data_IF_707988417467
#
_entry.id   IF_707988417467
#
_cell.length_a   1.000
_cell.length_b   1.000
_cell.length_c   1.000
_cell.angle_alpha   90.00
_cell.angle_beta   90.00
_cell.angle_gamma   90.00
#
_symmetry.space_group_name_H-M   'P 1'
#
loop_
_entity.id
_entity.type
_entity.pdbx_description
1 polymer ?
#
# COMPACT_ATOMS: atom_id res chain seq x y z
N UNK A 1 -10.51 16.80 43.96
CA UNK A 1 -9.62 16.76 42.32
C UNK A 1 -8.67 16.53 42.56
N UNK A 2 -7.86 15.86 41.76
CA UNK A 2 -6.56 15.32 42.36
C UNK A 2 -5.29 16.28 41.24
N UNK A 3 -3.99 16.99 41.67
CA UNK A 3 -2.77 17.13 40.70
C UNK A 3 -1.59 16.64 40.62
N UNK A 4 -1.99 15.44 40.43
CA UNK A 4 -1.00 14.66 40.73
C UNK A 4 -0.33 14.39 39.29
N UNK A 5 1.00 15.07 39.05
CA UNK A 5 1.75 14.94 37.84
C UNK A 5 1.69 13.21 37.39
N UNK A 6 1.50 13.64 36.07
CA UNK A 6 1.55 12.22 35.03
C UNK A 6 2.83 12.14 34.95
N UNK A 7 2.95 10.88 34.14
CA UNK A 7 3.93 10.39 33.76
C UNK A 7 4.35 10.27 32.54
N UNK A 8 5.04 11.12 31.63
CA UNK A 8 4.96 11.45 29.93
C UNK A 8 6.29 10.31 29.53
N UNK A 9 5.79 9.53 28.49
CA UNK A 9 6.84 8.96 28.03
C UNK A 9 7.73 9.45 27.10
N UNK A 10 8.94 9.60 26.66
CA UNK A 10 9.87 9.67 25.67
C UNK A 10 9.86 8.93 24.81
N UNK A 11 9.59 8.35 23.93
CA UNK A 11 9.72 7.42 22.34
C UNK A 11 10.19 7.24 21.54
N UNK A 12 10.73 6.64 20.49
CA UNK A 12 11.31 6.25 19.32
C UNK A 12 10.70 5.36 18.33
N UNK A 13 10.53 5.52 17.49
CA UNK A 13 9.89 4.35 16.18
C UNK A 13 10.84 3.60 15.63
N UNK A 14 11.11 2.55 15.14
CA UNK A 14 11.74 2.17 14.25
C UNK A 14 10.96 0.84 13.50
N UNK A 15 11.14 0.18 12.47
CA UNK A 15 10.60 -0.57 11.43
C UNK A 15 11.12 -1.47 11.84
N UNK A 16 10.49 -2.83 12.13
CA UNK A 16 10.79 -4.38 12.30
C UNK A 16 10.83 -5.20 11.17
N UNK A 17 11.81 -5.24 10.50
CA UNK A 17 12.15 -6.45 9.15
C UNK A 17 11.52 -7.72 9.71
N UNK A 18 10.71 -8.34 9.12
CA UNK A 18 9.92 -10.13 9.15
C UNK A 18 10.50 -10.84 8.17
N UNK A 19 10.58 -10.18 6.61
CA UNK A 19 11.15 -11.39 6.19
C UNK A 19 11.63 -10.51 4.67
N UNK A 20 11.66 -11.23 3.80
CA UNK A 20 12.63 -10.58 2.33
C UNK A 20 12.60 -11.74 1.67
N UNK A 21 12.11 -11.11 0.34
CA UNK A 21 12.47 -11.48 -1.07
C UNK A 21 13.25 -10.60 -1.62
N UNK A 22 13.58 -11.42 -3.51
CA UNK A 22 14.35 -11.19 -4.46
C UNK A 22 13.28 -10.25 -5.27
N UNK A 23 13.89 -9.20 -5.36
CA UNK A 23 13.07 -8.54 -7.11
C UNK A 23 13.93 -8.04 -7.83
N UNK A 24 14.13 -9.17 -8.91
CA UNK A 24 15.18 -8.96 -10.29
C UNK A 24 15.13 -8.42 -10.91
N UNK A 25 13.70 -7.46 -11.09
CA UNK A 25 13.92 -6.47 -12.08
C UNK A 25 14.44 -5.30 -11.58
N UNK A 26 14.69 -4.97 -9.95
CA UNK A 26 15.49 -3.59 -9.48
C UNK A 26 14.11 -2.55 -9.12
N UNK A 27 13.97 -2.32 -10.46
CA UNK A 27 13.24 -0.87 -10.49
C UNK A 27 11.61 -1.28 -10.95
N UNK A 28 10.81 0.00 -11.15
CA UNK A 28 9.06 -0.38 -11.00
C UNK A 28 8.98 0.60 -12.22
N UNK A 29 8.75 0.41 -13.67
CA UNK A 29 8.65 1.47 -14.69
C UNK A 29 7.63 0.85 -15.22
N UNK A 30 6.29 0.08 -15.10
CA UNK A 30 5.30 -0.01 -15.07
C UNK A 30 4.57 -1.18 -14.51
N UNK A 31 2.70 -0.82 -14.70
CA UNK A 31 2.08 -2.05 -13.97
C UNK A 31 2.58 -2.93 -13.79
N UNK A 32 3.03 -3.55 -15.21
CA UNK A 32 3.25 -5.14 -15.12
C UNK A 32 4.74 -5.53 -14.10
N UNK A 33 5.73 -4.36 -13.87
CA UNK A 33 6.39 -4.74 -13.18
C UNK A 33 6.46 -4.84 -11.10
N UNK A 34 5.20 -4.03 -11.41
CA UNK A 34 4.57 -4.04 -9.69
C UNK A 34 3.87 -4.83 -9.56
N UNK A 35 3.27 -5.61 -10.67
CA UNK A 35 2.10 -6.77 -10.71
C UNK A 35 3.32 -8.35 -10.48
N UNK A 36 4.62 -8.24 -11.39
CA UNK A 36 4.99 -9.42 -11.23
C UNK A 36 5.88 -9.30 -9.81
N UNK A 37 6.27 -8.42 -9.40
CA UNK A 37 6.99 -8.03 -7.95
C UNK A 37 5.50 -8.70 -7.03
N UNK A 38 4.31 -8.34 -6.83
CA UNK A 38 3.43 -8.33 -5.62
C UNK A 38 2.66 -9.82 -5.68
N UNK A 39 3.01 -10.33 -7.22
CA UNK A 39 1.98 -11.40 -7.40
C UNK A 39 2.00 -12.46 -6.10
N UNK A 40 3.49 -13.02 -5.58
CA UNK A 40 3.25 -14.29 -5.19
C UNK A 40 2.64 -13.50 -3.60
N UNK A 41 2.90 -12.63 -3.52
CA UNK A 41 2.18 -12.31 -2.16
C UNK A 41 0.81 -12.40 -2.34
N UNK A 42 -0.17 -12.05 -3.13
CA UNK A 42 -1.35 -11.74 -3.13
C UNK A 42 -2.32 -12.19 -3.98
N UNK A 43 -1.47 -13.17 -4.78
CA UNK A 43 -2.67 -14.55 -5.94
C UNK A 43 -2.77 -16.04 -4.84
N UNK A 44 -4.08 -16.06 -4.97
CA UNK A 44 -4.35 -17.54 -4.01
C UNK A 44 -4.54 -17.03 -2.79
N UNK A 45 -5.02 -15.87 -2.10
CA UNK A 45 -5.15 -15.45 -0.86
C UNK A 45 -6.81 -15.67 -0.84
N UNK A 46 -7.13 -16.17 -0.05
CA UNK A 46 -8.70 -16.52 0.75
C UNK A 46 -9.64 -15.15 1.23
N UNK A 47 -8.69 -14.88 1.21
CA UNK A 47 -9.48 -13.23 1.65
C UNK A 47 -9.05 -11.78 1.19
N UNK A 48 -9.40 -10.91 1.02
CA UNK A 48 -8.87 -9.65 0.51
C UNK A 48 -7.95 -9.16 1.57
N UNK A 49 -6.38 -8.57 1.08
CA UNK A 49 -5.71 -7.76 1.65
C UNK A 49 -5.18 -6.85 0.95
N UNK A 50 -4.67 -5.65 2.00
CA UNK A 50 -4.42 -4.49 1.55
C UNK A 50 -2.78 -4.12 1.73
N UNK A 51 -2.29 -4.06 0.53
CA UNK A 51 -0.81 -3.70 0.40
C UNK A 51 -0.37 -2.09 -0.02
N UNK A 52 1.04 -1.60 0.73
CA UNK A 52 1.78 -0.83 -0.37
C UNK A 52 3.10 -1.44 0.08
N UNK A 53 3.67 -0.93 -1.21
CA UNK A 53 5.12 -0.95 -1.28
C UNK A 53 5.54 0.15 -1.43
N UNK A 54 6.71 0.47 -1.01
CA UNK A 54 7.50 1.78 -0.55
C UNK A 54 8.88 1.84 -1.69
N UNK A 55 8.63 2.87 -2.42
CA UNK A 55 9.78 3.45 -3.41
C UNK A 55 10.64 4.59 -3.11
N UNK A 56 11.77 4.40 -3.41
CA UNK A 56 12.79 5.58 -3.09
C UNK A 56 12.78 6.39 -4.46
N UNK A 57 13.49 7.52 -4.82
CA UNK A 57 13.33 8.63 -5.81
C UNK A 57 13.95 8.02 -7.17
N UNK A 58 14.37 6.64 -7.32
CA UNK A 58 15.06 5.77 -8.60
C UNK A 58 13.96 4.38 -8.66
N UNK A 59 12.37 4.62 -8.60
CA UNK A 59 11.19 4.05 -8.19
C UNK A 59 12.05 2.69 -7.70
N UNK A 60 12.95 2.01 -7.02
CA UNK A 60 13.46 0.81 -6.33
C UNK A 60 12.49 0.81 -4.96
N UNK A 61 11.86 -0.22 -5.03
CA UNK A 61 11.14 -1.04 -3.97
C UNK A 61 11.78 -1.22 -3.00
N UNK A 62 11.34 -0.27 -1.41
CA UNK A 62 12.32 -0.38 -0.50
C UNK A 62 11.62 -1.80 0.26
N UNK A 63 10.53 -1.64 0.81
CA UNK A 63 9.80 -2.62 1.39
C UNK A 63 8.29 -2.67 1.14
N UNK A 64 7.89 -3.64 1.86
CA UNK A 64 6.16 -4.05 1.41
C UNK A 64 5.61 -3.56 2.99
N UNK A 65 4.49 -3.66 3.42
CA UNK A 65 3.59 -3.40 4.36
C UNK A 65 2.41 -3.82 4.04
N UNK A 66 1.85 -4.80 4.64
CA UNK A 66 0.53 -5.22 4.95
C UNK A 66 -0.22 -4.18 5.70
N UNK A 67 -1.01 -3.54 5.24
CA UNK A 67 -2.28 -2.58 5.80
C UNK A 67 -3.29 -3.34 6.77
N UNK A 68 -3.61 -3.74 5.88
CA UNK A 68 -5.51 -3.96 6.41
C UNK A 68 -5.36 -5.85 5.68
N UNK A 69 -6.36 -6.45 6.54
CA UNK A 69 -6.66 -8.24 5.89
C UNK A 69 -8.14 -8.03 6.13
N UNK A 70 -8.77 -8.71 5.29
CA UNK A 70 -10.30 -8.68 5.45
C UNK A 70 -10.83 -7.98 4.59
N UNK A 71 -12.64 -7.64 4.48
CA UNK A 71 -12.89 -7.07 3.83
C UNK A 71 -12.38 -5.70 4.08
N UNK A 72 -12.28 -5.05 2.33
CA UNK A 72 -11.56 -3.15 2.42
C UNK A 72 -12.82 -2.45 2.57
N UNK A 73 -12.81 -1.74 3.24
CA UNK A 73 -13.47 -0.16 3.91
C UNK A 73 -12.66 0.87 4.55
N UNK A 74 -13.65 1.72 4.02
CA UNK A 74 -12.95 3.77 4.72
C UNK A 74 -12.59 3.34 6.11
N UNK A 75 -13.07 2.36 7.29
CA UNK A 75 -12.75 2.00 8.02
C UNK A 75 -11.62 1.24 8.69
N UNK A 76 -11.36 0.46 7.85
CA UNK A 76 -10.37 -0.47 7.54
C UNK A 76 -9.03 0.28 6.86
N UNK A 77 -9.10 1.00 5.85
CA UNK A 77 -8.10 1.25 5.08
C UNK A 77 -8.06 3.07 5.24
N UNK A 78 -7.40 3.03 6.74
CA UNK A 78 -7.05 4.74 6.57
C UNK A 78 -5.72 5.30 5.95
N UNK A 79 -5.72 6.02 5.23
CA UNK A 79 -4.86 6.75 4.96
C UNK A 79 -3.57 6.75 6.38
N UNK A 80 -3.99 7.10 7.55
CA UNK A 80 -3.10 7.31 8.79
C UNK A 80 -2.38 6.03 8.39
N UNK A 81 -3.11 4.90 8.14
CA UNK A 81 -2.75 3.32 8.39
C UNK A 81 -1.70 3.01 6.89
N UNK A 82 -1.80 3.77 6.13
CA UNK A 82 -1.25 3.29 4.62
C UNK A 82 0.16 4.40 4.67
N UNK A 83 -0.15 4.99 5.24
CA UNK A 83 1.00 5.76 5.36
C UNK A 83 2.26 5.83 6.51
N UNK A 84 2.14 5.21 7.52
CA UNK A 84 2.92 4.81 8.54
C UNK A 84 3.81 4.45 8.16
N UNK A 85 4.37 3.13 7.48
CA UNK A 85 5.56 2.14 6.72
C UNK A 85 5.72 3.73 5.93
N UNK A 86 5.26 4.20 5.06
CA UNK A 86 5.88 5.30 3.83
C UNK A 86 7.09 6.21 4.85
N UNK A 87 6.03 6.60 5.63
CA UNK A 87 6.58 7.87 6.44
C UNK A 87 8.07 7.56 6.99
N UNK A 88 7.72 6.29 8.10
CA UNK A 88 8.68 5.74 8.39
C UNK A 88 10.55 5.32 7.74
N UNK A 89 9.57 5.15 6.58
CA UNK A 89 11.32 4.68 5.42
C UNK A 89 10.84 5.77 4.72
N UNK A 90 10.72 7.11 4.73
CA UNK A 90 11.25 7.84 4.14
C UNK A 90 11.05 7.63 2.91
N UNK A 91 9.74 6.93 2.14
CA UNK A 91 9.66 7.12 0.79
C UNK A 91 9.34 8.27 0.17
N UNK A 92 9.83 8.24 -1.25
CA UNK A 92 9.26 9.41 -2.07
C UNK A 92 7.93 9.28 -3.10
N UNK A 93 7.50 7.52 -2.92
CA UNK A 93 6.38 7.27 -3.48
C UNK A 93 6.10 5.78 -3.06
N UNK A 94 4.43 5.80 -3.05
CA UNK A 94 4.32 4.27 -3.30
C UNK A 94 3.42 3.68 -4.22
N UNK A 95 3.17 2.60 -4.20
CA UNK A 95 2.14 1.61 -4.65
C UNK A 95 1.10 1.26 -3.78
N UNK A 96 -0.21 0.97 -4.45
CA UNK A 96 -0.90 0.50 -3.32
C UNK A 96 -1.47 -1.17 -4.27
N UNK A 97 -1.36 -2.05 -3.26
CA UNK A 97 -2.00 -3.39 -3.98
C UNK A 97 -3.63 -4.30 -2.89
N UNK A 98 -4.46 -4.56 -4.31
CA UNK A 98 -5.04 -5.53 -3.06
C UNK A 98 -5.53 -6.52 -3.84
N UNK A 99 -6.22 -7.67 -3.28
CA UNK A 99 -6.27 -8.83 -4.14
C UNK A 99 -7.77 -8.77 -4.17
N UNK A 100 -8.59 -9.32 -4.82
CA UNK A 100 -9.98 -9.66 -5.01
C UNK A 100 -9.99 -11.60 -5.17
N UNK A 101 -10.18 -11.91 -3.90
CA UNK A 101 -10.25 -13.78 -3.77
C UNK A 101 -11.09 -14.21 -5.34
N UNK A 102 -12.46 -13.46 -5.76
CA UNK A 102 -13.29 -14.02 -6.82
C UNK A 102 -12.44 -14.33 -8.34
N UNK A 103 -11.32 -13.23 -8.25
CA UNK A 103 -10.45 -13.41 -9.39
C UNK A 103 -10.74 -12.12 -10.50
N UNK A 104 -12.07 -11.74 -10.07
CA UNK A 104 -12.55 -10.19 -11.08
C UNK A 104 -11.71 -9.22 -10.83
N UNK A 105 -11.28 -8.47 -11.68
CA UNK A 105 -10.15 -6.95 -11.22
C UNK A 105 -11.06 -5.77 -11.26
N UNK A 106 -12.28 -5.95 -11.56
CA UNK A 106 -13.20 -4.61 -11.85
C UNK A 106 -12.73 -3.68 -10.93
N UNK A 107 -12.91 -2.60 -10.49
CA UNK A 107 -12.40 -1.53 -9.36
C UNK A 107 -13.87 -1.91 -9.19
N UNK A 108 -14.47 -1.89 -7.35
CA UNK A 108 -15.34 -1.27 -6.87
C UNK A 108 -15.25 0.50 -6.86
N UNK A 109 -16.65 0.74 -7.02
CA UNK A 109 -16.62 2.41 -6.21
C UNK A 109 -16.00 2.55 -5.17
N UNK A 110 -15.78 1.98 -4.34
CA UNK A 110 -15.20 1.98 -3.08
C UNK A 110 -13.52 1.86 -3.38
N UNK A 111 -13.19 0.96 -4.12
CA UNK A 111 -11.81 1.05 -4.65
C UNK A 111 -11.15 2.50 -5.15
N UNK A 112 -12.13 3.20 -6.18
CA UNK A 112 -11.91 3.92 -6.67
C UNK A 112 -11.80 5.44 -5.53
N UNK A 113 -13.08 5.82 -4.93
CA UNK A 113 -12.81 6.20 -3.64
C UNK A 113 -11.87 6.50 -2.86
N UNK A 114 -11.31 4.94 -2.34
CA UNK A 114 -10.59 5.15 -1.54
C UNK A 114 -9.21 5.41 -2.09
N UNK A 115 -8.91 5.22 -3.76
CA UNK A 115 -7.81 5.58 -4.41
C UNK A 115 -7.75 7.04 -4.31
N UNK A 116 -8.71 7.55 -4.15
CA UNK A 116 -8.81 9.02 -4.49
C UNK A 116 -8.65 9.72 -3.13
N UNK A 117 -8.24 9.30 -2.21
CA UNK A 117 -8.40 9.70 -0.71
C UNK A 117 -6.95 9.50 -0.54
N UNK A 118 -6.40 8.48 -1.23
CA UNK A 118 -5.29 7.93 -1.27
C UNK A 118 -3.84 8.97 -1.55
N UNK A 119 -4.57 9.26 -2.80
CA UNK A 119 -3.87 10.08 -3.81
C UNK A 119 -3.74 11.43 -3.24
N UNK A 120 -4.79 11.97 -2.60
CA UNK A 120 -5.16 13.28 -1.96
C UNK A 120 -3.98 13.19 -0.84
N UNK A 121 -4.36 12.42 0.47
CA UNK A 121 -3.01 12.11 1.62
C UNK A 121 -1.53 12.29 0.83
N UNK A 122 -1.31 11.57 0.24
CA UNK A 122 0.13 11.43 -0.32
C UNK A 122 0.30 12.64 -1.23
N UNK A 123 0.07 13.60 -1.41
CA UNK A 123 0.23 15.03 -2.03
C UNK A 123 0.38 15.66 -0.99
N UNK A 124 -0.41 15.17 -0.01
CA UNK A 124 -0.30 16.36 1.22
C UNK A 124 1.19 16.08 1.97
N UNK A 125 1.41 15.18 2.41
CA UNK A 125 2.44 14.11 2.55
C UNK A 125 3.98 14.11 1.63
N UNK A 126 3.78 14.72 0.79
CA UNK A 126 5.12 14.86 -0.10
C UNK A 126 5.08 13.26 -0.95
N UNK A 127 4.55 12.51 -0.88
CA UNK A 127 4.64 10.64 -0.83
C UNK A 127 3.59 10.61 -2.32
N UNK A 128 3.85 10.33 -2.99
CA UNK A 128 2.76 10.07 -4.15
C UNK A 128 2.66 8.71 -4.48
N UNK A 129 1.00 8.86 -4.44
CA UNK A 129 0.32 7.23 -4.89
C UNK A 129 1.07 7.55 -6.51
N UNK A 130 1.32 6.44 -7.04
CA UNK A 130 1.89 6.17 -8.24
C UNK A 130 0.86 5.23 -9.10
N UNK A 131 0.61 4.01 -8.66
CA UNK A 131 -0.61 3.50 -8.94
C UNK A 131 -1.36 2.37 -7.67
N UNK A 132 -2.21 2.18 -7.68
CA UNK A 132 -3.36 0.76 -7.47
C UNK A 132 -3.70 0.18 -8.49
N UNK A 133 -2.81 -1.28 -7.95
CA UNK A 133 -3.06 -2.50 -8.44
C UNK A 133 -4.11 -3.34 -7.87
N UNK A 134 -5.26 -3.72 -8.66
CA UNK A 134 -6.20 -5.12 -8.30
C UNK A 134 -5.85 -5.98 -8.96
N UNK A 135 -5.29 -7.31 -7.49
CA UNK A 135 -5.06 -8.59 -8.51
C UNK A 135 -5.78 -9.65 -8.05
N UNK A 136 -5.73 -10.40 -9.05
CA UNK A 136 -6.86 -11.13 -9.70
C UNK A 136 -6.30 -12.52 -9.61
N UNK A 137 -6.69 -13.71 -10.24
CA UNK A 137 -5.84 -14.94 -10.68
C UNK A 137 -5.30 -14.92 -11.78
N UNK A 138 -3.85 -14.94 -12.00
CA UNK A 138 -3.21 -14.26 -13.29
C UNK A 138 -3.06 -13.35 -14.41
N UNK A 139 -3.73 -12.49 -13.52
CA UNK A 139 -4.44 -10.93 -13.83
C UNK A 139 -4.33 -9.68 -12.76
N UNK A 140 -4.12 -8.23 -13.52
CA UNK A 140 -4.47 -7.40 -12.78
C UNK A 140 -5.25 -6.20 -13.52
N UNK A 141 -5.64 -5.42 -12.64
CA UNK A 141 -6.13 -3.84 -13.36
C UNK A 141 -5.02 -2.56 -12.51
N UNK A 142 -4.82 -2.12 -13.24
CA UNK A 142 -4.37 -0.59 -12.66
C UNK A 142 -5.23 0.35 -12.71
N UNK A 143 -5.42 0.72 -11.69
CA UNK A 143 -6.51 2.15 -11.76
C UNK A 143 -6.02 3.35 -12.50
N UNK A 144 -4.72 3.46 -12.22
CA UNK A 144 -3.86 4.50 -13.04
C UNK A 144 -4.10 4.36 -14.78
N UNK A 145 -4.01 3.38 -15.38
CA UNK A 145 -4.21 2.98 -16.15
C UNK A 145 -5.72 2.67 -17.20
N UNK A 146 -6.60 3.06 -16.27
CA UNK A 146 -8.10 3.23 -16.45
C UNK A 146 -8.49 4.62 -16.06
N UNK A 147 -7.25 5.56 -16.11
CA UNK A 147 -8.03 6.81 -15.84
C UNK A 147 -8.45 7.14 -14.39
N UNK A 148 -8.37 6.51 -13.72
CA UNK A 148 -8.79 6.56 -11.78
C UNK A 148 -7.76 7.48 -11.49
N UNK A 149 -6.49 7.45 -11.89
CA UNK A 149 -5.23 8.11 -11.55
C UNK A 149 -4.69 9.16 -11.89
#
# INVERSE_FOLDING_TARGET
MSNVAKRINIVSIKMVKESSFLYQTRTISSPNDAYEMIREQLEGLDREQFMIACLNTKNEPTNISVVAVGTLNKAIVHPREVFKTAILSNAASIIAFHNHPSGETTPSQQDIQLTNRLYEAGELHGIKLLDHLIIGDGTFTSLKEKGYL
#
